data_IF_045666975426
#
_entry.id   IF_045666975426
#
_cell.length_a   1.000
_cell.length_b   1.000
_cell.length_c   1.000
_cell.angle_alpha   90.00
_cell.angle_beta   90.00
_cell.angle_gamma   90.00
#
_symmetry.space_group_name_H-M   'P 1'
#
loop_
_entity.id
_entity.type
_entity.pdbx_description
1 polymer ?
#
# COMPACT_ATOMS: atom_id res chain seq x y z
N UNK A 1 4.81 -7.44 -22.87
CA UNK A 1 5.41 -7.74 -21.84
C UNK A 1 5.10 -8.99 -20.48
N UNK A 2 5.93 -10.45 -20.94
CA UNK A 2 5.22 -11.16 -20.01
C UNK A 2 5.80 -10.62 -18.89
N UNK A 3 4.89 -10.67 -17.70
CA UNK A 3 4.80 -9.91 -16.25
C UNK A 3 5.72 -11.14 -15.90
N UNK A 4 7.06 -10.67 -15.36
CA UNK A 4 8.22 -11.83 -14.61
C UNK A 4 7.46 -12.23 -13.13
N UNK A 5 7.45 -14.11 -12.84
CA UNK A 5 7.20 -14.26 -11.80
C UNK A 5 7.56 -13.64 -10.60
N UNK A 6 8.47 -13.38 -10.87
CA UNK A 6 8.81 -12.43 -9.72
C UNK A 6 7.94 -11.13 -8.95
N UNK A 7 7.50 -10.46 -9.64
CA UNK A 7 6.73 -9.85 -9.23
C UNK A 7 5.46 -9.91 -9.20
N UNK A 8 4.42 -11.19 -9.80
CA UNK A 8 3.84 -11.65 -9.25
C UNK A 8 3.75 -12.46 -8.10
N UNK A 9 4.96 -12.98 -8.20
CA UNK A 9 5.33 -13.51 -6.21
C UNK A 9 5.55 -12.34 -5.34
N UNK A 10 5.99 -11.42 -5.48
CA UNK A 10 6.38 -10.23 -4.67
C UNK A 10 4.75 -9.29 -4.61
N UNK A 11 4.27 -8.90 -5.53
CA UNK A 11 3.03 -8.42 -5.06
C UNK A 11 1.84 -9.26 -4.60
N UNK A 12 2.28 -10.85 -4.97
CA UNK A 12 1.12 -11.30 -3.90
C UNK A 12 1.34 -11.53 -2.22
N UNK A 13 3.17 -11.79 -1.97
CA UNK A 13 3.78 -11.25 -0.66
C UNK A 13 3.16 -9.95 -0.21
N UNK A 14 3.05 -8.90 -0.87
CA UNK A 14 2.88 -7.74 -0.52
C UNK A 14 1.26 -7.57 0.08
N UNK A 15 0.13 -8.40 -0.85
CA UNK A 15 -0.97 -7.94 -0.85
C UNK A 15 -1.67 -9.22 0.42
N UNK A 16 -1.07 -9.97 0.18
CA UNK A 16 -1.01 -11.23 1.53
C UNK A 16 -0.49 -10.28 3.49
N UNK A 17 0.30 -9.81 3.29
CA UNK A 17 1.08 -8.71 4.40
C UNK A 17 0.27 -7.69 4.65
N UNK A 18 -0.61 -6.87 3.55
CA UNK A 18 -1.59 -5.25 3.70
C UNK A 18 -2.77 -6.09 3.94
N UNK A 19 -3.31 -7.63 3.93
CA UNK A 19 -4.19 -7.99 4.19
C UNK A 19 -4.62 -8.06 5.56
N UNK A 20 -2.89 -8.52 6.48
CA UNK A 20 -2.84 -9.21 7.63
C UNK A 20 -2.85 -7.82 8.16
N UNK A 21 -2.07 -6.72 7.79
CA UNK A 21 -1.62 -5.33 8.19
C UNK A 21 -3.28 -4.83 8.54
N UNK A 22 -4.25 -5.02 7.62
CA UNK A 22 -5.48 -4.41 7.73
C UNK A 22 -6.23 -5.54 8.77
N UNK A 23 -6.52 -6.11 8.77
CA UNK A 23 -6.98 -7.22 9.83
C UNK A 23 -6.83 -6.90 10.89
N UNK A 24 -5.42 -6.68 11.84
CA UNK A 24 -4.68 -5.81 12.40
C UNK A 24 -5.23 -4.53 13.18
N UNK A 25 -5.87 -3.72 11.67
CA UNK A 25 -6.09 -2.47 11.80
C UNK A 25 -7.59 -2.22 12.57
N UNK A 26 -8.64 -3.47 11.82
CA UNK A 26 -9.12 -3.95 12.38
C UNK A 26 -9.57 -4.07 13.41
N UNK A 27 -9.13 -4.99 13.96
CA UNK A 27 -8.80 -5.88 15.83
C UNK A 27 -8.63 -4.39 16.25
N UNK A 28 -7.72 -3.49 16.50
CA UNK A 28 -7.45 -2.46 16.85
C UNK A 28 -8.58 -1.63 17.27
N UNK A 29 -9.26 -1.19 15.80
CA UNK A 29 -10.54 -0.26 15.88
C UNK A 29 -11.69 -0.92 16.48
N UNK A 30 -11.68 -2.20 16.58
CA UNK A 30 -12.71 -2.58 17.33
C UNK A 30 -12.59 -2.87 18.97
N UNK A 31 -11.59 -3.26 19.24
CA UNK A 31 -10.92 -2.70 20.91
C UNK A 31 -10.93 -1.60 21.33
N UNK A 32 -10.17 -0.48 20.68
CA UNK A 32 -10.64 1.15 20.91
C UNK A 32 -12.01 1.42 20.81
N UNK A 33 -13.03 0.80 20.07
CA UNK A 33 -14.40 0.95 20.20
C UNK A 33 -14.97 0.55 21.15
N UNK A 34 -14.25 -0.22 21.80
CA UNK A 34 -14.92 -1.09 23.10
C UNK A 34 -14.72 -0.53 24.45
N UNK A 35 -13.65 0.65 24.12
CA UNK A 35 -12.86 1.27 25.37
C UNK A 35 -13.57 2.57 25.44
N UNK A 36 -13.24 3.47 24.09
CA UNK A 36 -14.18 4.46 23.95
C UNK A 36 -14.61 4.71 22.68
N UNK A 37 -15.62 4.91 22.23
CA UNK A 37 -16.61 4.20 21.14
C UNK A 37 -17.22 5.65 20.57
N UNK A 38 -16.19 6.89 21.51
CA UNK A 38 -17.33 8.10 20.72
C UNK A 38 -15.76 8.84 19.90
N UNK A 39 -14.44 7.94 19.98
CA UNK A 39 -13.56 8.09 19.11
C UNK A 39 -12.96 7.60 18.35
N UNK A 40 -13.37 6.29 18.51
CA UNK A 40 -13.34 5.32 17.64
C UNK A 40 -14.59 4.94 16.85
N UNK A 41 -15.51 5.40 16.36
CA UNK A 41 -16.98 4.31 15.42
C UNK A 41 -16.35 3.39 14.81
N UNK A 42 -16.95 2.24 15.58
CA UNK A 42 -16.60 1.04 14.32
C UNK A 42 -17.74 1.07 13.42
N UNK A 43 -17.76 1.20 12.61
CA UNK A 43 -18.69 1.41 11.20
C UNK A 43 -18.48 0.77 10.07
N UNK A 44 -19.29 0.50 9.32
CA UNK A 44 -19.35 -0.07 7.63
C UNK A 44 -18.09 0.82 7.08
N UNK A 45 -18.47 1.94 7.36
CA UNK A 45 -17.30 2.68 7.11
C UNK A 45 -15.59 2.70 6.88
N UNK A 46 -15.28 1.97 7.93
CA UNK A 46 -14.15 1.79 8.64
C UNK A 46 -13.79 0.14 7.94
N UNK A 47 -14.33 -0.73 7.46
CA UNK A 47 -14.47 -1.72 6.57
C UNK A 47 -14.48 -1.32 4.65
N UNK A 48 -15.22 -0.27 4.25
CA UNK A 48 -14.86 0.17 3.37
C UNK A 48 -13.53 0.81 2.93
N UNK A 49 -13.29 1.93 3.94
CA UNK A 49 -12.02 2.91 4.40
C UNK A 49 -11.04 1.50 3.87
N UNK A 50 -10.83 0.46 4.92
CA UNK A 50 -10.10 -0.40 4.66
C UNK A 50 -9.75 -1.63 3.57
N UNK A 51 -10.83 -1.68 2.62
CA UNK A 51 -11.05 -2.15 1.50
C UNK A 51 -10.28 -1.34 0.25
N UNK A 52 -11.02 0.13 0.47
CA UNK A 52 -10.59 0.91 -0.47
C UNK A 52 -8.79 0.91 -0.61
N UNK A 53 -8.29 0.62 0.34
CA UNK A 53 -7.35 1.47 0.92
C UNK A 53 -6.53 0.45 0.55
N UNK A 54 -6.73 -0.96 1.26
CA UNK A 54 -6.09 -1.68 0.70
C UNK A 54 -6.02 -2.15 -0.95
N UNK A 55 -7.32 -1.77 -1.72
CA UNK A 55 -6.91 -1.88 -3.10
C UNK A 55 -5.90 -0.86 -3.47
N UNK A 56 -5.90 0.45 -2.97
CA UNK A 56 -5.01 1.25 -3.38
C UNK A 56 -3.67 0.92 -3.54
N UNK A 57 -3.51 0.54 -2.06
CA UNK A 57 -2.22 -0.23 -1.74
C UNK A 57 -1.34 -0.88 -2.39
N UNK A 58 -2.28 -2.00 -2.71
CA UNK A 58 -1.64 -2.77 -3.87
C UNK A 58 -1.40 -2.77 -5.15
N UNK A 59 -2.54 -2.07 -5.73
CA UNK A 59 -2.25 -0.89 -6.95
C UNK A 59 -1.01 -0.57 -7.32
N UNK A 60 -0.81 0.15 -6.36
CA UNK A 60 -0.05 1.23 -6.19
C UNK A 60 1.65 0.71 -6.33
N UNK A 61 1.51 -0.19 -5.20
CA UNK A 61 2.82 -1.62 -5.21
C UNK A 61 3.31 -2.11 -6.39
N UNK A 62 1.89 -2.92 -7.39
CA UNK A 62 1.82 -3.58 -8.46
C UNK A 62 2.27 -2.55 -9.59
N UNK A 63 1.88 -1.18 -9.77
CA UNK A 63 2.46 -0.20 -10.65
C UNK A 63 3.51 -0.07 -10.70
N UNK A 64 4.20 0.06 -9.43
CA UNK A 64 5.62 0.02 -9.00
C UNK A 64 6.50 -0.94 -9.38
N UNK A 65 6.22 -2.08 -8.69
CA UNK A 65 7.14 -3.31 -9.30
C UNK A 65 6.83 -3.57 -10.71
N UNK A 66 6.00 -3.19 -11.94
CA UNK A 66 5.53 -3.38 -12.96
C UNK A 66 6.95 -2.35 -13.72
N UNK A 67 6.94 -1.32 -13.08
CA UNK A 67 7.60 -0.44 -13.62
C UNK A 67 8.95 -0.53 -13.45
N UNK A 68 9.32 -1.38 -11.87
CA UNK A 68 11.06 -1.87 -11.75
C UNK A 68 11.35 -2.58 -13.04
N UNK A 69 10.53 -3.70 -13.40
CA UNK A 69 10.76 -4.90 -14.31
C UNK A 69 11.37 -3.96 -15.50
N UNK A 70 10.12 -3.10 -16.24
CA UNK A 70 10.14 -2.21 -17.35
C UNK A 70 11.84 -1.64 -17.39
N UNK A 71 11.88 -1.04 -16.08
CA UNK A 71 13.42 -0.36 -16.14
C UNK A 71 14.59 -1.35 -15.81
N UNK A 72 14.62 -2.30 -15.09
CA UNK A 72 15.55 -3.24 -15.38
C UNK A 72 15.65 -3.92 -16.99
N UNK A 73 14.71 -3.85 -17.92
CA UNK A 73 15.22 -4.28 -19.30
C UNK A 73 15.00 -2.82 -20.01
N UNK A 74 15.84 -1.90 -19.48
CA UNK A 74 16.31 -0.51 -20.21
C UNK A 74 17.69 -0.88 -19.99
N UNK A 75 18.53 -0.77 -21.17
CA UNK A 75 19.84 -0.68 -21.23
C UNK A 75 20.45 1.04 -21.14
N UNK A 76 19.43 1.65 -21.20
CA UNK A 76 20.06 3.19 -21.34
C UNK A 76 19.45 3.90 -20.05
N UNK A 77 20.74 3.93 -19.27
CA UNK A 77 20.41 4.29 -18.04
C UNK A 77 19.65 6.06 -17.81
N UNK A 78 19.28 6.82 -18.68
CA UNK A 78 19.01 8.29 -18.99
C UNK A 78 17.29 8.03 -18.94
N UNK A 79 16.81 6.92 -19.84
CA UNK A 79 15.76 6.13 -20.31
C UNK A 79 14.97 5.31 -18.76
N UNK A 80 16.02 5.01 -17.78
CA UNK A 80 15.48 4.44 -17.29
C UNK A 80 15.49 5.20 -15.60
N UNK A 81 16.06 6.24 -15.54
CA UNK A 81 15.76 7.63 -15.11
C UNK A 81 14.36 8.14 -14.84
N UNK A 82 14.26 8.54 -15.97
CA UNK A 82 13.25 9.31 -16.44
C UNK A 82 11.98 8.41 -16.16
N UNK A 83 12.29 7.20 -16.55
CA UNK A 83 10.93 6.00 -16.70
C UNK A 83 10.81 5.90 -14.77
N UNK A 84 11.67 5.54 -14.20
CA UNK A 84 11.26 5.63 -12.44
C UNK A 84 11.09 7.09 -11.91
N UNK A 85 11.26 8.40 -12.74
CA UNK A 85 10.36 9.73 -12.04
C UNK A 85 9.47 9.45 -12.58
N UNK A 86 8.90 8.98 -13.63
CA UNK A 86 7.66 9.31 -14.23
C UNK A 86 6.83 8.50 -13.05
N UNK A 87 6.96 7.31 -12.69
CA UNK A 87 6.16 6.04 -11.86
C UNK A 87 6.27 6.05 -10.95
N UNK A 88 7.10 7.22 -9.85
CA UNK A 88 7.26 8.13 -8.90
C UNK A 88 6.65 9.24 -8.91
N UNK A 89 5.75 10.03 -9.70
CA UNK A 89 5.08 11.17 -9.81
C UNK A 89 3.67 10.55 -10.03
N UNK A 90 2.96 9.65 -10.61
CA UNK A 90 1.79 9.27 -10.72
C UNK A 90 1.61 7.88 -9.23
N UNK A 91 2.73 7.57 -8.73
CA UNK A 91 2.18 7.00 -7.04
C UNK A 91 2.24 7.98 -6.51
N UNK A 92 2.46 9.19 -6.29
CA UNK A 92 2.30 9.99 -5.37
C UNK A 92 1.36 10.84 -5.68
N UNK A 93 1.00 11.15 -6.87
CA UNK A 93 -0.40 11.87 -7.35
C UNK A 93 -1.50 10.70 -6.97
N UNK A 94 -1.43 9.10 -7.17
CA UNK A 94 -2.91 8.36 -6.86
C UNK A 94 -2.43 8.67 -5.55
N UNK A 95 -1.76 8.61 -4.53
CA UNK A 95 -1.72 8.16 -2.79
C UNK A 95 -2.54 9.66 -2.74
N UNK A 96 -1.88 10.97 -3.56
CA UNK A 96 -2.79 12.07 -2.54
C UNK A 96 -4.05 12.35 -3.56
N UNK A 97 -4.61 11.59 -4.51
CA UNK A 97 -6.09 11.87 -5.06
C UNK A 97 -6.44 10.61 -3.66
N UNK A 98 -6.11 9.40 -3.56
CA UNK A 98 -6.77 8.82 -2.61
C UNK A 98 -7.04 9.27 -1.23
N UNK A 99 -5.83 10.21 -0.63
CA UNK A 99 -6.15 10.73 0.42
C UNK A 99 -7.21 11.72 0.43
N UNK A 100 -7.17 12.66 -0.52
CA UNK A 100 -8.50 13.25 -0.36
C UNK A 100 -9.71 12.82 -0.69
N UNK A 101 -10.00 11.54 -1.79
CA UNK A 101 -11.01 10.97 -1.32
C UNK A 101 -11.49 10.36 -0.18
N UNK A 102 -10.63 9.59 0.42
CA UNK A 102 -10.98 9.13 2.07
C UNK A 102 -11.01 9.91 3.23
N UNK A 103 -11.05 11.27 2.92
CA UNK A 103 -11.14 12.43 3.64
C UNK A 103 -12.68 13.65 3.53
N UNK A 104 -12.85 13.22 1.93
CA UNK A 104 -13.86 13.94 1.40
C UNK A 104 -15.16 13.17 1.13
N UNK A 105 -15.25 11.54 1.03
CA UNK A 105 -16.17 10.63 0.92
C UNK A 105 -16.65 10.34 2.52
N UNK A 106 -18.00 10.69 2.73
CA UNK A 106 -18.52 10.93 3.92
C UNK A 106 -18.70 9.26 4.52
N UNK A 107 -18.41 8.40 4.12
CA UNK A 107 -18.84 7.03 3.58
C UNK A 107 -17.75 6.26 4.07
N UNK A 108 -16.42 6.86 4.08
CA UNK A 108 -14.99 6.24 4.56
C UNK A 108 -14.49 7.09 5.46
N UNK A 109 -14.14 6.21 6.74
CA UNK A 109 -13.31 6.64 7.49
C UNK A 109 -12.28 6.81 7.43
N UNK A 110 -11.79 8.23 7.66
CA UNK A 110 -10.52 8.68 6.29
C UNK A 110 -8.97 7.85 7.36
N UNK A 111 -9.13 7.41 8.70
CA UNK A 111 -8.21 6.64 9.34
C UNK A 111 -7.82 5.56 8.69
N UNK A 112 -8.95 4.89 8.45
CA UNK A 112 -8.68 3.33 8.00
C UNK A 112 -8.60 3.10 6.58
N UNK A 113 -9.03 4.44 5.79
CA UNK A 113 -8.50 4.85 4.12
C UNK A 113 -7.28 5.46 4.27
N UNK A 114 -6.48 5.97 4.75
CA UNK A 114 -4.96 6.33 4.90
C UNK A 114 -4.53 5.45 5.57
N UNK A 115 -4.52 4.61 6.49
CA UNK A 115 -3.27 4.02 7.09
C UNK A 115 -3.07 2.41 6.02
N UNK A 116 -3.61 2.25 5.90
CA UNK A 116 -3.39 1.00 4.25
C UNK A 116 -1.95 1.42 3.75
N UNK A 117 -2.21 2.59 3.44
CA UNK A 117 -1.29 2.88 2.00
C UNK A 117 0.45 3.14 2.70
N UNK A 118 0.38 2.95 3.76
CA UNK A 118 1.76 2.57 4.36
C UNK A 118 2.03 1.76 4.76
N UNK A 119 1.41 0.71 5.09
CA UNK A 119 1.09 -0.97 4.96
C UNK A 119 2.68 -1.26 4.28
N UNK A 120 2.07 -0.99 2.57
CA UNK A 120 3.17 -2.30 1.91
C UNK A 120 4.68 -1.29 1.89
N UNK A 121 4.26 -0.04 2.09
CA UNK A 121 5.82 0.48 1.95
C UNK A 121 7.07 0.68 3.80
N UNK A 122 6.11 0.01 4.60
CA UNK A 122 6.35 0.20 5.99
C UNK A 122 6.81 -1.64 5.95
N UNK A 123 6.56 -2.38 5.64
CA UNK A 123 6.78 -4.13 5.31
C UNK A 123 7.51 -4.24 4.66
N UNK A 124 7.50 -3.39 3.09
CA UNK A 124 8.75 -3.50 2.19
C UNK A 124 10.38 -3.28 2.97
N UNK A 125 10.20 -2.05 4.14
CA UNK A 125 11.46 -1.87 4.67
C UNK A 125 12.05 -2.65 5.62
N UNK A 126 10.60 -3.22 6.22
CA UNK A 126 10.95 -4.27 7.42
C UNK A 126 11.54 -5.63 7.00
N UNK A 127 11.30 -6.13 5.87
CA UNK A 127 11.76 -7.16 5.25
C UNK A 127 12.61 -6.66 4.72
N UNK A 128 13.02 -5.85 3.85
CA UNK A 128 14.90 -5.50 3.62
C UNK A 128 15.36 -5.50 5.12
N UNK A 129 15.19 -4.83 5.62
CA UNK A 129 16.19 -4.92 7.22
C UNK A 129 16.41 -6.58 8.08
N UNK A 130 14.90 -6.79 7.57
CA UNK A 130 15.14 -8.39 8.34
C UNK A 130 15.90 -9.12 7.72
N UNK A 131 16.29 -9.32 6.09
CA UNK A 131 17.03 -9.65 5.40
C UNK A 131 18.33 -9.46 5.12
N UNK A 132 18.82 -8.33 5.42
CA UNK A 132 20.11 -7.48 5.46
C UNK A 132 20.59 -7.77 7.30
N UNK A 133 19.61 -8.01 7.72
CA UNK A 133 19.89 -8.64 9.31
C UNK A 133 20.70 -10.16 9.30
N UNK A 134 20.21 -11.36 8.38
CA UNK A 134 20.10 -12.78 8.32
C UNK A 134 21.54 -12.66 7.45
N UNK A 135 22.11 -11.24 6.59
CA UNK A 135 23.00 -11.42 5.81
C UNK A 135 24.29 -11.32 5.68
N UNK A 136 24.76 -11.14 7.53
CA UNK A 136 26.39 -10.65 7.64
C UNK A 136 27.08 -12.22 8.38
#
# INVERSE_FOLDING_TARGET
>A
MKLQSAVKKETGIVAAWTAVGILIMIVVFFVLHMVIPDWAPFDIKVILGAIGGFAVAVGNFFWMAVTVQKVASITDDAKARSTMGVSYRYRTLLQFLWIILAIVIPVINPVSGILPLFIPSLMIKLRGLLSAGKGG
#
